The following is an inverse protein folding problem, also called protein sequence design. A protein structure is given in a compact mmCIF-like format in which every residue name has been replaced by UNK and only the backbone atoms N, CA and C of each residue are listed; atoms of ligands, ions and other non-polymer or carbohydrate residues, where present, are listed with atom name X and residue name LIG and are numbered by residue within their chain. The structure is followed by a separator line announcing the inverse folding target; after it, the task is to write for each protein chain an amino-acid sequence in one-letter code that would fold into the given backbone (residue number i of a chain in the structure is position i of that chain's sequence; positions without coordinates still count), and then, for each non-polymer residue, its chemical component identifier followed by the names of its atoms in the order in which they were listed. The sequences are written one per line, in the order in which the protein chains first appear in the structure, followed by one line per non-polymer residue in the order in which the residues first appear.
data_IF_718968391610
#
_entry.id   IF_718968391610
#
_cell.length_a   1.000
_cell.length_b   1.000
_cell.length_c   1.000
_cell.angle_alpha   90.00
_cell.angle_beta   90.00
_cell.angle_gamma   90.00
#
_symmetry.space_group_name_H-M   'P 1'
#
loop_
_entity.id
_entity.type
_entity.pdbx_description
1 polymer ?
#
# COMPACT_ATOMS: atom_id res chain seq x y z
N UNK A 1 -51.35 -14.91 -33.87
CA UNK A 1 -49.56 -14.97 -34.49
C UNK A 1 -48.66 -14.09 -34.13
N UNK A 2 -48.85 -12.85 -35.36
CA UNK A 2 -47.76 -11.71 -34.94
C UNK A 2 -47.75 -11.26 -33.71
N UNK A 3 -48.35 -10.96 -32.81
CA UNK A 3 -48.64 -10.02 -31.45
C UNK A 3 -47.01 -10.88 -30.82
N UNK A 4 -47.10 -12.16 -30.68
CA UNK A 4 -45.84 -13.09 -29.76
C UNK A 4 -44.40 -12.74 -30.41
N UNK A 5 -44.32 -12.40 -32.12
CA UNK A 5 -43.33 -12.07 -32.42
C UNK A 5 -42.63 -10.71 -32.38
N UNK A 6 -43.67 -9.94 -32.24
CA UNK A 6 -43.32 -8.34 -31.84
C UNK A 6 -42.83 -7.99 -30.48
N UNK A 7 -43.64 -9.33 -29.18
CA UNK A 7 -43.25 -9.65 -27.58
C UNK A 7 -41.58 -10.06 -27.61
N UNK A 8 -41.63 -11.07 -28.55
CA UNK A 8 -40.04 -11.29 -28.49
C UNK A 8 -39.34 -10.43 -28.79
N UNK A 9 -39.54 -9.39 -29.86
CA UNK A 9 -38.63 -8.64 -30.61
C UNK A 9 -38.41 -8.05 -29.78
N UNK A 10 -39.35 -7.24 -28.89
CA UNK A 10 -39.24 -6.09 -28.31
C UNK A 10 -38.14 -6.02 -26.59
N UNK A 11 -38.51 -8.13 -26.14
CA UNK A 11 -37.97 -8.13 -25.12
C UNK A 11 -36.48 -8.11 -25.48
N UNK A 12 -35.97 -9.14 -27.06
CA UNK A 12 -34.70 -8.91 -27.19
C UNK A 12 -34.10 -7.43 -27.53
N UNK A 13 -34.77 -6.51 -27.58
CA UNK A 13 -34.29 -5.42 -28.00
C UNK A 13 -33.96 -4.08 -26.51
N UNK A 14 -34.75 -4.58 -25.54
CA UNK A 14 -34.49 -4.86 -24.53
C UNK A 14 -33.31 -4.91 -23.66
N UNK A 15 -33.25 -6.42 -23.74
CA UNK A 15 -31.76 -7.06 -23.15
C UNK A 15 -30.96 -6.43 -24.11
N UNK A 16 -30.92 -6.40 -25.49
CA UNK A 16 -29.62 -5.32 -25.82
C UNK A 16 -29.29 -4.23 -25.59
N UNK A 17 -30.36 -3.32 -24.73
CA UNK A 17 -30.09 -1.98 -24.85
C UNK A 17 -29.34 -2.48 -23.00
N UNK A 18 -29.53 -3.47 -22.60
CA UNK A 18 -29.09 -3.55 -21.23
C UNK A 18 -27.68 -4.33 -20.74
N UNK A 19 -27.35 -5.07 -21.80
CA UNK A 19 -25.94 -5.24 -21.61
C UNK A 19 -24.83 -4.00 -21.52
N UNK A 20 -24.90 -3.34 -21.91
CA UNK A 20 -24.03 -2.20 -21.48
C UNK A 20 -24.02 -1.73 -19.94
N UNK A 21 -24.70 -1.81 -19.06
CA UNK A 21 -24.66 -1.27 -17.88
C UNK A 21 -24.12 -2.09 -17.04
N UNK A 22 -23.76 -3.55 -17.25
CA UNK A 22 -23.07 -4.46 -16.72
C UNK A 22 -21.86 -4.44 -16.68
N UNK A 23 -21.24 -3.63 -17.88
CA UNK A 23 -19.67 -3.38 -18.40
C UNK A 23 -19.35 -2.04 -17.95
N UNK A 24 -19.78 -1.42 -17.06
CA UNK A 24 -19.19 -0.60 -16.21
C UNK A 24 -17.52 -0.38 -15.50
N UNK A 25 -16.55 -0.41 -15.55
CA UNK A 25 -15.54 -0.65 -14.98
C UNK A 25 -14.82 0.19 -14.25
N UNK A 26 -14.91 0.36 -13.07
CA UNK A 26 -14.20 1.13 -11.85
C UNK A 26 -12.54 1.79 -12.21
N UNK A 27 -13.09 2.95 -12.84
CA UNK A 27 -11.53 3.33 -12.92
C UNK A 27 -11.06 4.46 -12.40
N UNK A 28 -10.24 4.68 -11.83
CA UNK A 28 -9.63 5.32 -10.47
C UNK A 28 -8.07 5.76 -10.75
N UNK A 29 -8.03 6.74 -10.51
CA UNK A 29 -6.47 7.71 -11.15
C UNK A 29 -6.10 7.93 -9.70
N UNK A 30 -4.85 7.32 -9.41
CA UNK A 30 -3.68 7.57 -8.63
C UNK A 30 -2.93 8.35 -8.78
N UNK A 31 -2.52 9.92 -8.84
CA UNK A 31 -1.44 10.19 -9.57
C UNK A 31 -1.06 9.95 -11.10
N UNK A 32 0.29 9.40 -11.39
CA UNK A 32 0.26 8.72 -12.83
C UNK A 32 -0.05 7.10 -13.21
N UNK A 33 -0.72 6.63 -11.94
CA UNK A 33 -1.31 5.21 -11.95
C UNK A 33 -3.22 5.21 -12.80
N UNK A 34 -3.39 4.80 -13.31
CA UNK A 34 -4.78 4.11 -14.03
C UNK A 34 -4.92 2.87 -13.53
N UNK A 35 -5.67 2.64 -12.44
CA UNK A 35 -6.43 1.19 -11.98
C UNK A 35 -7.35 1.36 -12.40
N UNK A 36 -7.79 0.06 -12.96
CA UNK A 36 -9.05 -0.56 -13.73
C UNK A 36 -9.41 -1.88 -13.07
N UNK A 37 -10.43 -1.86 -12.25
CA UNK A 37 -10.92 -3.18 -11.65
C UNK A 37 -9.90 -4.00 -10.57
N UNK A 38 -9.20 -2.51 -10.24
CA UNK A 38 -8.51 -3.08 -8.53
C UNK A 38 -9.18 -2.57 -7.72
N UNK A 39 -9.49 -3.34 -6.27
CA UNK A 39 -9.98 -3.29 -5.23
C UNK A 39 -9.27 -2.59 -4.34
N UNK A 40 -9.89 -1.40 -3.43
CA UNK A 40 -9.53 -0.66 -2.05
C UNK A 40 -8.18 -1.55 -1.51
N UNK A 41 -6.89 -0.59 -1.06
CA UNK A 41 -5.83 -1.51 -0.69
C UNK A 41 -6.52 -1.31 1.14
N UNK A 42 -6.54 -2.71 1.49
CA UNK A 42 -7.60 -2.84 3.14
C UNK A 42 -6.48 -2.52 3.87
N UNK A 43 -6.54 -1.22 4.78
CA UNK A 43 -6.23 -0.82 5.92
C UNK A 43 -5.11 -1.77 6.72
N UNK A 44 -6.18 -2.58 6.88
CA UNK A 44 -5.38 -3.42 7.69
C UNK A 44 -3.49 -4.29 7.26
N UNK A 45 -3.30 -3.59 5.83
CA UNK A 45 -2.42 -4.68 4.88
C UNK A 45 -1.35 -3.69 5.94
N UNK A 46 -1.69 -2.02 5.56
CA UNK A 46 -1.04 -1.23 5.55
C UNK A 46 -0.53 -1.32 7.10
N UNK A 47 -1.63 -1.29 7.94
CA UNK A 47 -0.92 -1.29 9.83
C UNK A 47 0.16 -1.98 9.62
N UNK A 48 -0.41 -3.63 9.12
CA UNK A 48 0.61 -4.46 9.54
C UNK A 48 2.07 -4.08 8.94
N UNK A 49 2.01 -3.24 7.98
CA UNK A 49 3.21 -3.17 6.98
C UNK A 49 4.11 -2.04 8.00
N UNK A 50 3.69 -1.45 8.11
CA UNK A 50 4.29 -0.42 9.08
C UNK A 50 4.97 -1.02 10.34
N UNK A 51 5.26 -2.32 10.94
CA UNK A 51 5.98 -2.97 11.52
C UNK A 51 7.41 -3.27 10.88
N UNK A 52 7.08 -3.63 9.76
CA UNK A 52 8.72 -3.70 8.74
C UNK A 52 9.09 -2.71 8.21
N UNK A 53 8.29 -1.83 8.21
CA UNK A 53 8.89 -0.58 7.41
C UNK A 53 10.02 0.46 8.10
N UNK A 54 9.51 -0.04 9.48
CA UNK A 54 10.52 0.91 10.40
C UNK A 54 11.23 0.02 11.25
N UNK A 55 12.25 -0.69 10.74
CA UNK A 55 13.11 -1.84 11.12
C UNK A 55 14.25 -0.83 10.46
N UNK A 56 15.04 0.01 11.67
CA UNK A 56 16.06 0.33 11.46
C UNK A 56 17.49 -0.07 12.12
N UNK A 57 18.50 -0.91 11.71
CA UNK A 57 19.59 -1.02 11.94
C UNK A 57 20.35 -0.39 12.95
N UNK A 58 20.54 -0.50 14.00
CA UNK A 58 22.11 -0.36 15.17
C UNK A 58 23.28 -1.33 15.10
N UNK A 59 24.21 -0.62 14.90
CA UNK A 59 25.25 -1.61 15.11
C UNK A 59 26.54 -1.24 16.26
N UNK A 60 26.57 -1.65 16.91
CA UNK A 60 27.63 -1.59 17.64
C UNK A 60 29.00 -1.39 17.07
N UNK A 61 30.06 -0.14 17.30
CA UNK A 61 31.31 -0.26 17.53
C UNK A 61 32.24 0.07 18.09
N UNK A 62 32.50 0.04 18.92
CA UNK A 62 33.12 0.14 20.15
C UNK A 62 32.83 0.90 21.32
N UNK A 63 33.49 0.42 22.71
CA UNK A 63 33.33 1.77 23.80
C UNK A 63 34.17 2.93 23.73
N UNK A 64 33.54 4.01 24.44
CA UNK A 64 34.37 4.64 24.83
C UNK A 64 36.01 4.71 25.16
N UNK A 65 37.00 5.33 24.98
CA UNK A 65 38.35 4.63 25.62
C UNK A 65 38.30 5.31 27.27
N UNK A 66 37.66 6.36 27.70
CA UNK A 66 37.40 6.56 28.94
C UNK A 66 36.23 5.55 29.86
N UNK A 67 35.87 4.73 29.20
CA UNK A 67 34.79 3.81 29.36
C UNK A 67 33.16 4.40 29.96
N UNK A 68 32.90 5.57 29.64
CA UNK A 68 32.02 6.42 30.33
C UNK A 68 30.75 6.44 28.57
N UNK A 69 30.99 5.53 28.30
CA UNK A 69 29.95 5.28 27.17
C UNK A 69 30.18 4.00 25.91
N UNK A 70 29.25 4.26 24.86
CA UNK A 70 28.81 3.40 23.97
C UNK A 70 29.11 3.77 22.67
N UNK A 71 29.56 3.70 21.41
CA UNK A 71 29.36 4.02 20.27
C UNK A 71 28.32 2.99 19.64
N UNK A 72 28.06 3.74 18.89
CA UNK A 72 26.69 2.85 17.97
C UNK A 72 26.44 3.43 16.88
N UNK A 73 26.28 2.60 15.28
CA UNK A 73 26.27 3.72 14.27
C UNK A 73 24.46 2.95 13.54
N UNK A 74 24.27 4.05 13.43
CA UNK A 74 22.71 4.18 13.01
C UNK A 74 22.51 4.62 11.86
N UNK A 75 21.76 3.73 10.12
CA UNK A 75 21.72 4.72 9.30
C UNK A 75 20.76 5.68 9.29
N UNK A 76 20.87 6.81 8.78
CA UNK A 76 20.24 7.76 8.93
C UNK A 76 20.01 8.09 7.05
N UNK A 77 19.39 7.63 6.33
CA UNK A 77 18.91 7.40 4.79
C UNK A 77 19.94 6.93 4.49
N UNK A 78 21.20 7.59 3.18
CA UNK A 78 21.73 7.07 2.63
C UNK A 78 23.50 6.77 3.17
N UNK A 79 23.49 7.69 4.71
CA UNK A 79 24.97 7.75 5.46
C UNK A 79 24.86 6.79 6.77
N UNK A 80 26.08 6.59 6.92
CA UNK A 80 26.03 5.77 8.31
C UNK A 80 26.13 7.24 9.40
N UNK A 81 26.02 7.36 10.66
CA UNK A 81 25.97 8.11 11.69
C UNK A 81 26.87 7.35 12.80
N UNK A 82 27.40 8.35 13.57
CA UNK A 82 28.01 7.52 14.84
C UNK A 82 27.31 8.45 15.91
N UNK A 83 26.59 7.92 16.75
CA UNK A 83 25.69 8.69 17.96
C UNK A 83 26.74 7.75 19.02
N UNK A 84 26.68 8.54 20.01
CA UNK A 84 27.52 8.88 21.81
C UNK A 84 26.45 8.23 22.47
N UNK A 85 26.21 7.15 23.37
CA UNK A 85 25.55 7.22 23.97
C UNK A 85 26.16 7.37 25.47
N UNK A 86 25.62 7.95 26.36
CA UNK A 86 25.52 7.98 27.85
C UNK A 86 24.61 6.61 28.88
N UNK A 87 25.80 5.76 29.10
CA UNK A 87 25.08 4.82 29.85
C UNK A 87 25.37 5.64 31.16
N UNK A 88 23.93 5.69 31.74
CA UNK A 88 23.91 6.60 33.22
C UNK A 88 22.84 5.57 33.99
N UNK A 89 23.98 4.90 34.92
CA UNK A 89 23.16 3.90 36.04
C UNK A 89 22.37 4.23 36.96
N UNK A 90 21.30 4.37 37.56
CA UNK A 90 20.77 5.39 38.65
C UNK A 90 21.26 4.77 39.96
#
# INVERSE_FOLDING_TARGET
MQKNVTRFFNIWLAVALAVPLFAQVERREAGNLILENIPDIPQQVVERMLQYQNVRSAGFTGWHPEGKGLYVVTRFGETSQILKNRVTFF
#
